data_IF_619297990062
#
_entry.id   IF_619297990062
#
_cell.length_a   1.000
_cell.length_b   1.000
_cell.length_c   1.000
_cell.angle_alpha   90.00
_cell.angle_beta   90.00
_cell.angle_gamma   90.00
#
_symmetry.space_group_name_H-M   'P 1'
#
loop_
_entity.id
_entity.type
_entity.pdbx_description
1 polymer ?
#
# COMPACT_ATOMS: atom_id res chain seq x y z
N UNK A 1 31.13 -11.85 35.66
CA UNK A 1 29.93 -12.46 34.60
C UNK A 1 28.54 -11.37 34.84
N UNK A 2 28.66 -10.48 35.29
CA UNK A 2 27.15 -10.01 35.06
C UNK A 2 26.92 -8.97 33.57
N UNK A 3 28.66 -8.18 33.60
CA UNK A 3 28.15 -7.24 32.85
C UNK A 3 27.81 -8.23 31.13
N UNK A 4 28.00 -9.04 31.05
CA UNK A 4 28.08 -9.95 29.67
C UNK A 4 25.97 -9.91 29.58
N UNK A 5 25.93 -10.16 30.80
CA UNK A 5 24.53 -10.31 30.80
C UNK A 5 23.44 -8.97 30.42
N UNK A 6 24.08 -8.12 30.90
CA UNK A 6 23.55 -6.76 30.64
C UNK A 6 23.69 -6.42 28.84
N UNK A 7 24.76 -6.66 28.25
CA UNK A 7 24.96 -5.70 26.89
C UNK A 7 23.56 -6.63 25.96
N UNK A 8 23.13 -8.03 26.57
CA UNK A 8 22.11 -8.83 25.42
C UNK A 8 20.92 -7.87 25.90
N UNK A 9 20.51 -7.79 27.03
CA UNK A 9 19.68 -6.65 27.74
C UNK A 9 19.35 -5.53 27.09
N UNK A 10 20.18 -4.73 26.68
CA UNK A 10 20.27 -3.47 25.80
C UNK A 10 20.16 -3.30 24.26
N UNK A 11 20.71 -4.86 23.42
CA UNK A 11 20.52 -5.20 22.20
C UNK A 11 19.06 -5.41 22.50
N UNK A 12 18.41 -6.64 23.66
CA UNK A 12 17.24 -6.67 23.24
C UNK A 12 15.84 -5.73 22.84
N UNK A 13 16.05 -4.54 24.13
CA UNK A 13 15.49 -3.07 24.20
C UNK A 13 15.43 -2.59 23.01
N UNK A 14 16.90 -2.35 22.67
CA UNK A 14 17.05 -1.83 20.73
C UNK A 14 16.24 -2.56 19.92
N UNK A 15 16.10 -3.66 19.65
CA UNK A 15 15.25 -4.53 19.19
C UNK A 15 13.78 -4.23 19.36
N UNK A 16 13.63 -4.28 20.12
CA UNK A 16 11.71 -4.42 21.06
C UNK A 16 11.44 -2.86 20.25
N UNK A 17 12.23 -1.91 20.81
CA UNK A 17 11.71 -0.40 20.43
C UNK A 17 11.76 -0.33 18.72
N UNK A 18 12.31 -1.34 18.48
CA UNK A 18 12.85 -0.81 16.83
C UNK A 18 11.35 -1.87 15.93
N UNK A 19 10.94 -2.79 16.79
CA UNK A 19 9.89 -3.52 16.50
C UNK A 19 8.54 -2.85 16.51
N UNK A 20 8.68 -2.26 17.67
CA UNK A 20 7.26 -1.45 17.90
C UNK A 20 7.21 -0.08 17.24
N UNK A 21 8.04 1.16 16.87
CA UNK A 21 8.71 1.83 15.98
C UNK A 21 8.12 0.91 14.33
N UNK A 22 8.22 0.04 14.18
CA UNK A 22 8.05 -0.25 12.92
C UNK A 22 6.54 -1.27 13.14
N UNK A 23 5.99 -1.58 13.42
CA UNK A 23 4.56 -1.65 13.86
C UNK A 23 3.64 -0.64 13.83
N UNK A 24 3.94 0.52 14.51
CA UNK A 24 3.04 2.40 14.22
C UNK A 24 3.31 2.52 12.89
N UNK A 25 4.39 2.26 12.31
CA UNK A 25 5.14 2.60 10.88
C UNK A 25 3.96 2.15 9.69
N UNK A 26 4.09 0.81 10.31
CA UNK A 26 2.87 -0.30 9.00
C UNK A 26 1.45 -0.23 9.23
N UNK A 27 0.43 0.50 10.40
CA UNK A 27 -0.82 0.72 10.28
C UNK A 27 -1.26 1.48 9.00
N UNK A 28 -0.86 3.16 9.02
CA UNK A 28 -1.09 3.57 8.45
C UNK A 28 -1.13 3.25 6.89
N UNK A 29 0.03 2.83 6.36
CA UNK A 29 -0.14 2.01 5.36
C UNK A 29 -0.84 1.21 5.36
N UNK A 30 -1.33 0.13 5.37
CA UNK A 30 -2.53 -1.05 6.10
C UNK A 30 -3.91 -0.41 5.60
N UNK A 31 -3.81 0.54 7.03
CA UNK A 31 -5.13 1.31 6.66
C UNK A 31 -5.71 1.78 5.13
N UNK A 32 -4.58 2.73 4.79
CA UNK A 32 -4.55 3.68 3.31
C UNK A 32 -4.94 1.76 2.33
N UNK A 33 -4.00 0.96 2.40
CA UNK A 33 -3.88 -0.29 1.70
C UNK A 33 -5.55 -0.85 1.79
N UNK A 34 -6.26 -1.10 2.59
CA UNK A 34 -7.59 -1.73 2.67
C UNK A 34 -8.49 -0.67 2.45
N UNK A 35 -8.14 0.59 2.33
CA UNK A 35 -9.52 1.60 1.77
C UNK A 35 -9.59 1.28 0.38
N UNK A 36 -8.35 1.44 -0.30
CA UNK A 36 -8.16 1.51 -1.60
C UNK A 36 -8.29 0.30 -2.30
N UNK A 37 -7.64 -1.12 -1.98
CA UNK A 37 -8.63 -1.90 -2.07
C UNK A 37 -10.00 -2.52 -2.23
N UNK A 38 -10.67 -1.61 -1.05
CA UNK A 38 -12.18 -1.73 -0.89
C UNK A 38 -12.87 -0.74 -2.24
N UNK A 39 -12.07 0.58 -2.54
CA UNK A 39 -12.52 1.06 -3.10
C UNK A 39 -12.19 0.49 -4.91
N UNK A 40 -11.65 -0.05 -5.10
CA UNK A 40 -11.64 -0.53 -6.78
C UNK A 40 -12.17 -1.10 -7.23
N UNK A 41 -13.20 -1.95 -6.71
CA UNK A 41 -14.63 -2.63 -7.61
C UNK A 41 -15.41 -1.10 -7.94
N UNK A 42 -15.48 -0.22 -7.11
CA UNK A 42 -16.66 0.59 -7.08
C UNK A 42 -16.14 1.70 -8.25
N UNK A 43 -14.98 1.88 -8.28
CA UNK A 43 -14.04 2.65 -9.65
C UNK A 43 -14.13 1.82 -10.94
N UNK A 44 -13.89 0.62 -10.72
CA UNK A 44 -14.14 -0.21 -11.80
C UNK A 44 -15.89 -0.04 -12.55
N UNK A 45 -16.22 -0.19 -11.53
CA UNK A 45 -18.26 -0.41 -12.22
C UNK A 45 -18.05 1.25 -12.49
N UNK A 46 -17.82 2.27 -11.94
CA UNK A 46 -17.86 3.62 -12.45
C UNK A 46 -17.57 3.66 -13.91
N UNK A 47 -16.00 3.30 -13.54
CA UNK A 47 -15.40 3.24 -15.21
C UNK A 47 -16.10 3.01 -16.42
N UNK A 48 -16.69 1.82 -16.21
CA UNK A 48 -18.02 0.75 -17.37
C UNK A 48 -19.31 1.38 -17.42
N UNK A 49 -19.66 2.09 -16.80
CA UNK A 49 -20.72 3.26 -16.99
C UNK A 49 -20.59 4.19 -17.72
N UNK A 50 -19.32 4.80 -17.20
CA UNK A 50 -19.14 5.74 -18.47
C UNK A 50 -18.84 5.27 -19.95
N UNK A 51 -18.22 4.16 -20.05
CA UNK A 51 -17.76 3.39 -21.26
C UNK A 51 -18.62 3.32 -21.98
N UNK A 52 -19.88 2.90 -21.42
CA UNK A 52 -21.26 2.22 -21.67
C UNK A 52 -21.49 3.89 -22.53
N UNK A 53 -21.73 4.62 -21.73
CA UNK A 53 -22.70 6.17 -21.77
C UNK A 53 -22.05 7.14 -22.93
N UNK A 54 -20.71 7.36 -23.10
CA UNK A 54 -19.56 8.37 -23.79
C UNK A 54 -18.78 7.26 -24.94
N UNK A 55 -18.59 7.85 -25.94
CA UNK A 55 -17.68 7.55 -27.01
C UNK A 55 -16.25 7.27 -26.38
N UNK A 56 -15.85 6.26 -26.98
CA UNK A 56 -14.29 5.64 -26.74
C UNK A 56 -13.48 7.02 -26.38
N UNK A 57 -13.03 7.79 -27.09
CA UNK A 57 -12.37 9.02 -26.48
C UNK A 57 -12.45 9.60 -25.77
N UNK A 58 -13.51 9.51 -25.13
CA UNK A 58 -13.91 10.23 -23.91
C UNK A 58 -13.00 9.29 -22.43
N UNK A 59 -13.05 8.12 -22.70
CA UNK A 59 -12.64 7.69 -21.98
C UNK A 59 -11.03 7.00 -21.87
N UNK A 60 -10.49 7.14 -23.02
CA UNK A 60 -9.16 6.85 -23.48
C UNK A 60 -7.75 6.98 -22.52
N UNK A 61 -8.16 7.99 -21.60
CA UNK A 61 -7.12 8.26 -20.76
C UNK A 61 -6.83 7.72 -19.11
N UNK A 62 -8.31 6.83 -19.02
CA UNK A 62 -8.14 5.89 -17.93
C UNK A 62 -8.81 4.90 -18.08
N UNK A 63 -8.32 4.56 -19.89
CA UNK A 63 -8.12 3.11 -20.22
C UNK A 63 -7.35 1.98 -19.48
N UNK A 64 -7.30 1.10 -18.80
CA UNK A 64 -6.86 -0.11 -18.31
C UNK A 64 -6.37 0.75 -16.75
N UNK A 65 -6.10 2.23 -16.05
CA UNK A 65 -5.98 2.49 -15.18
C UNK A 65 -6.91 1.92 -13.71
N UNK A 66 -7.71 1.28 -13.89
CA UNK A 66 -8.72 -0.18 -12.66
C UNK A 66 -7.74 -1.12 -12.81
N UNK A 67 -7.19 -1.85 -13.96
CA UNK A 67 -6.15 -3.05 -13.97
C UNK A 67 -4.77 -2.51 -13.34
N UNK A 68 -4.14 -1.48 -13.46
CA UNK A 68 -3.17 -0.58 -13.15
C UNK A 68 -2.90 -0.48 -11.70
N UNK A 69 -4.00 -0.26 -11.09
CA UNK A 69 -4.33 0.02 -9.65
C UNK A 69 -4.46 -1.60 -8.98
N UNK A 70 -5.25 -2.51 -9.57
CA UNK A 70 -5.74 -3.85 -9.16
C UNK A 70 -3.79 -4.36 -9.04
N UNK A 71 -3.01 -4.50 -10.03
CA UNK A 71 -1.70 -5.11 -9.80
C UNK A 71 -0.60 -4.10 -8.85
N UNK A 72 -1.03 -2.76 -8.14
CA UNK A 72 -0.20 -2.32 -7.35
C UNK A 72 -0.96 -3.03 -6.29
N UNK A 73 -1.82 -2.96 -5.82
CA UNK A 73 -3.01 -3.37 -4.67
C UNK A 73 -2.36 -5.00 -4.40
N UNK A 74 -1.74 -5.54 -5.09
CA UNK A 74 -1.48 -7.03 -5.52
C UNK A 74 0.20 -6.80 -5.20
N UNK A 75 0.92 -5.71 -5.03
CA UNK A 75 2.46 -5.60 -5.25
C UNK A 75 2.12 -4.95 -3.55
N UNK A 76 1.38 -4.36 -3.25
CA UNK A 76 1.45 -3.43 -2.02
C UNK A 76 1.35 -4.26 -0.81
N UNK A 77 0.37 -5.60 -1.18
CA UNK A 77 -0.15 -6.34 0.07
C UNK A 77 0.90 -7.48 -0.04
N UNK A 78 1.58 -8.03 -1.30
CA UNK A 78 2.85 -8.94 -0.85
C UNK A 78 3.82 -7.99 -0.06
N UNK A 79 4.28 -6.87 -0.53
CA UNK A 79 5.34 -5.80 0.62
C UNK A 79 4.92 -5.90 1.73
N UNK A 80 3.26 -5.58 2.10
CA UNK A 80 2.97 -5.65 3.78
C UNK A 80 3.35 -6.74 4.78
N UNK A 81 3.02 -7.78 3.30
CA UNK A 81 3.26 -9.13 3.93
C UNK A 81 4.94 -9.31 4.81
N UNK A 82 5.57 -9.34 3.78
CA UNK A 82 7.31 -9.36 3.94
C UNK A 82 7.48 -8.33 4.61
N UNK A 83 6.93 -6.91 5.00
CA UNK A 83 7.54 -6.13 5.96
C UNK A 83 7.26 -6.22 7.65
N UNK A 84 5.76 -6.53 7.30
CA UNK A 84 5.21 -7.70 8.71
C UNK A 84 6.40 -8.98 9.13
N UNK A 85 6.91 -10.06 8.33
CA UNK A 85 7.86 -10.98 8.38
C UNK A 85 8.57 -10.51 9.03
N UNK A 86 9.31 -9.48 8.14
CA UNK A 86 10.63 -8.86 8.13
C UNK A 86 11.18 -8.31 9.76
N UNK A 87 9.81 -8.08 10.20
CA UNK A 87 9.69 -6.96 11.69
C UNK A 87 9.55 -8.00 12.67
N UNK A 88 8.67 -9.24 12.43
CA UNK A 88 8.28 -10.09 13.41
C UNK A 88 9.88 -11.03 13.75
N UNK A 89 10.86 -11.46 12.73
CA UNK A 89 12.06 -11.65 12.81
C UNK A 89 13.37 -11.07 13.09
N UNK A 90 13.00 -9.57 13.81
CA UNK A 90 14.21 -8.94 14.18
C UNK A 90 14.58 -7.88 12.96
N UNK A 91 14.55 -8.21 11.93
CA UNK A 91 14.70 -7.70 10.54
C UNK A 91 14.80 -6.56 9.83
N UNK A 92 15.04 -5.48 10.84
CA UNK A 92 14.54 -4.04 10.73
C UNK A 92 14.87 -3.61 9.76
N UNK A 93 15.81 -3.14 9.27
CA UNK A 93 16.10 -2.83 7.98
C UNK A 93 15.39 -3.20 6.34
N UNK A 94 15.59 -4.61 6.92
CA UNK A 94 14.96 -5.16 5.45
C UNK A 94 12.83 -4.85 5.26
N UNK A 95 12.62 -5.26 6.87
CA UNK A 95 10.77 -4.66 6.77
C UNK A 95 10.96 -2.67 6.57
N UNK A 96 11.68 -2.09 6.61
CA UNK A 96 11.60 -0.45 6.42
C UNK A 96 12.09 -0.58 4.90
N UNK A 97 12.60 -1.29 4.25
CA UNK A 97 12.27 -1.48 2.51
C UNK A 97 11.29 -1.96 1.92
N UNK A 98 10.79 -2.93 2.19
CA UNK A 98 9.18 -3.43 2.26
C UNK A 98 8.22 -2.46 2.20
N UNK A 99 8.25 -2.00 3.68
CA UNK A 99 7.24 -0.67 3.83
C UNK A 99 7.23 0.68 3.05
N UNK A 100 8.59 0.47 2.80
CA UNK A 100 8.63 1.87 1.36
C UNK A 100 7.79 1.07 0.14
N UNK A 101 8.47 0.02 -0.45
CA UNK A 101 7.90 -0.14 -1.63
C UNK A 101 6.18 -0.52 -1.48
N UNK A 102 6.11 -0.92 -0.23
CA UNK A 102 4.22 -1.08 -0.15
C UNK A 102 3.77 0.57 -0.05
N UNK A 103 4.60 1.32 0.55
CA UNK A 103 3.03 2.64 0.34
C UNK A 103 4.03 3.54 -1.05
N UNK A 104 5.19 3.25 -1.61
CA UNK A 104 5.06 3.77 -3.13
C UNK A 104 3.73 3.09 -3.55
N UNK A 105 3.52 1.43 -3.90
CA UNK A 105 2.49 0.93 -4.44
C UNK A 105 1.04 1.72 -4.18
N UNK A 106 0.87 1.92 -3.27
CA UNK A 106 -0.23 2.29 -2.29
C UNK A 106 -0.45 3.43 -3.19
N UNK A 107 0.58 4.78 -3.24
CA UNK A 107 0.51 5.99 -3.88
C UNK A 107 0.20 5.89 -5.08
N UNK A 108 0.92 5.27 -5.95
CA UNK A 108 0.02 4.15 -7.42
C UNK A 108 -0.81 4.09 -7.61
N UNK A 109 -1.54 2.83 -6.75
CA UNK A 109 -2.99 2.87 -6.91
C UNK A 109 -3.75 3.69 -6.67
N UNK A 110 -3.81 4.84 -5.75
CA UNK A 110 -4.20 5.84 -5.27
C UNK A 110 -4.28 7.08 -6.73
N UNK A 111 -3.16 7.24 -7.94
CA UNK A 111 -3.50 8.03 -8.41
C UNK A 111 -4.29 7.48 -9.96
N UNK A 112 -4.09 6.33 -10.58
CA UNK A 112 -4.96 5.86 -11.08
C UNK A 112 -6.17 5.36 -10.66
N UNK A 113 -7.21 5.32 -9.32
CA UNK A 113 -8.25 5.43 -9.17
C UNK A 113 -8.86 6.60 -8.99
N UNK A 114 -8.18 7.82 -8.70
CA UNK A 114 -8.41 9.12 -8.66
C UNK A 114 -8.39 9.96 -9.69
N UNK A 115 -7.91 9.01 -11.12
CA UNK A 115 -7.71 9.22 -12.48
C UNK A 115 -9.56 9.32 -13.00
N UNK A 116 -9.78 7.80 -12.50
CA UNK A 116 -10.88 7.45 -13.02
C UNK A 116 -12.21 8.02 -12.36
N UNK A 117 -12.17 9.08 -10.92
CA UNK A 117 -13.63 9.66 -10.36
C UNK A 117 -13.28 11.33 -11.12
N UNK A 118 -11.94 11.83 -11.46
CA UNK A 118 -11.45 13.06 -11.89
C UNK A 118 -12.40 12.54 -13.55
N UNK A 119 -12.40 11.53 -14.47
CA UNK A 119 -13.07 11.46 -15.39
C UNK A 119 -14.48 11.32 -15.40
N UNK A 120 -15.13 10.87 -14.34
CA UNK A 120 -16.35 11.03 -13.96
C UNK A 120 -16.89 12.63 -13.83
N UNK A 121 -16.43 12.92 -12.54
CA UNK A 121 -16.40 14.27 -12.42
C UNK A 121 -16.52 15.59 -13.65
N UNK A 122 -15.82 15.23 -14.94
CA UNK A 122 -15.78 15.88 -16.05
C UNK A 122 -16.59 15.52 -16.97
N UNK A 123 -17.06 14.32 -17.16
CA UNK A 123 -18.21 13.84 -18.01
C UNK A 123 -19.69 14.31 -17.59
N UNK A 124 -19.31 13.65 -16.42
CA UNK A 124 -21.62 13.95 -15.55
C UNK A 124 -21.82 15.77 -15.50
#
# INVERSE_FOLDING_TARGET
>A
LLDAAADGFDELRGLDRGADALGAALEPVEARFRELAARTPTTQALLAALAARYAPTATEHTAGHVEQAKDRIVFAALRLNQARQASDSGRVSAAVAHLRAAEGAVAQAAVFLDGVDRLAAVLD
#
